data_IF_540754714817
#
_entry.id   IF_540754714817
#
_cell.length_a   1.000
_cell.length_b   1.000
_cell.length_c   1.000
_cell.angle_alpha   90.00
_cell.angle_beta   90.00
_cell.angle_gamma   90.00
#
_symmetry.space_group_name_H-M   'P 1'
#
loop_
_entity.id
_entity.type
_entity.pdbx_description
1 polymer ?
#
# COMPACT_ATOMS: atom_id res chain seq x y z
N UNK A 1 5.98 20.92 -3.50
CA UNK A 1 4.91 19.24 -3.92
C UNK A 1 5.04 18.84 -2.03
N UNK A 2 3.49 19.51 -1.83
CA UNK A 2 3.37 18.32 -0.41
C UNK A 2 2.82 17.51 -0.44
N UNK A 3 3.34 16.44 0.03
CA UNK A 3 2.64 14.98 -0.38
C UNK A 3 1.60 14.41 0.95
N UNK A 4 1.82 15.08 2.01
CA UNK A 4 0.74 15.14 3.52
C UNK A 4 -0.23 15.91 2.98
N UNK A 5 -0.75 16.64 2.53
CA UNK A 5 -2.01 17.87 1.75
C UNK A 5 -2.30 17.56 0.50
N UNK A 6 -2.81 16.25 0.66
CA UNK A 6 -3.33 16.11 -1.05
C UNK A 6 -4.97 15.65 0.01
N UNK A 7 -6.02 15.72 -1.60
CA UNK A 7 -7.26 15.32 -1.61
C UNK A 7 -7.54 14.01 -1.45
N UNK A 8 -8.29 13.00 -1.26
CA UNK A 8 -8.56 11.67 -1.23
C UNK A 8 -8.02 10.70 -0.43
N UNK A 9 -7.92 9.58 -0.67
CA UNK A 9 -7.91 8.59 0.50
C UNK A 9 -6.76 7.41 0.58
N UNK A 10 -6.24 6.85 1.80
CA UNK A 10 -4.90 5.65 1.89
C UNK A 10 -5.57 4.54 2.80
N UNK A 11 -5.70 3.13 2.07
CA UNK A 11 -5.38 2.22 3.46
C UNK A 11 -4.43 2.55 3.76
N UNK A 12 -4.91 2.50 5.28
CA UNK A 12 -4.36 2.33 6.57
C UNK A 12 -4.85 1.06 7.36
N UNK A 13 -3.55 0.35 7.82
CA UNK A 13 -4.03 -0.74 8.75
C UNK A 13 -6.06 -1.35 9.31
N UNK A 14 -5.96 -2.24 7.73
CA UNK A 14 -7.37 -2.30 7.30
C UNK A 14 -8.54 -1.61 7.24
N UNK A 15 -8.24 -0.79 7.18
CA UNK A 15 -9.33 0.83 6.81
C UNK A 15 -8.78 1.73 5.74
N UNK A 16 -9.78 2.63 5.00
CA UNK A 16 -9.66 3.22 4.18
C UNK A 16 -9.67 4.75 5.21
N UNK A 17 -9.10 5.52 4.95
CA UNK A 17 -9.00 6.91 6.11
C UNK A 17 -8.56 7.81 5.08
N UNK A 18 -9.05 9.01 5.30
CA UNK A 18 -8.57 10.09 4.52
C UNK A 18 -7.27 10.89 4.44
N UNK A 19 -6.82 11.08 3.58
CA UNK A 19 -5.04 11.12 3.10
C UNK A 19 -4.53 12.12 3.80
N UNK A 20 -5.04 12.97 4.75
CA UNK A 20 -4.61 13.77 5.74
C UNK A 20 -4.74 13.08 7.21
N UNK A 21 -4.75 11.98 7.10
CA UNK A 21 -5.39 10.91 8.95
C UNK A 21 -4.23 10.17 8.57
N UNK A 22 -3.73 9.51 7.71
CA UNK A 22 -2.75 8.68 7.66
C UNK A 22 -1.72 8.87 8.02
N UNK A 23 -1.05 9.34 9.19
CA UNK A 23 -0.20 9.66 10.27
C UNK A 23 0.29 8.44 11.32
N UNK A 24 2.03 8.77 11.32
CA UNK A 24 2.29 7.76 12.15
C UNK A 24 3.23 8.49 13.04
N UNK A 25 3.63 8.14 14.30
CA UNK A 25 4.30 9.16 15.39
C UNK A 25 5.73 9.50 14.89
N UNK A 26 6.47 9.95 15.30
CA UNK A 26 7.95 10.54 14.72
C UNK A 26 8.99 9.55 15.25
N UNK A 27 8.85 8.79 16.40
CA UNK A 27 8.95 7.85 16.77
C UNK A 27 9.13 6.08 16.85
N UNK A 28 8.49 6.02 15.21
CA UNK A 28 8.03 5.06 14.39
C UNK A 28 9.41 3.97 13.83
N UNK A 29 9.72 2.97 13.94
CA UNK A 29 10.69 2.56 14.27
C UNK A 29 11.69 2.22 12.85
N UNK A 30 10.60 2.12 11.84
CA UNK A 30 11.09 2.45 10.71
C UNK A 30 11.67 3.66 9.97
N UNK A 31 11.33 4.36 10.87
CA UNK A 31 11.97 5.79 10.49
C UNK A 31 13.19 6.40 10.88
N UNK A 32 13.91 5.79 11.81
CA UNK A 32 15.38 5.79 12.62
C UNK A 32 15.93 4.82 11.95
N UNK A 33 15.62 3.46 12.08
CA UNK A 33 16.13 2.44 11.57
C UNK A 33 16.28 1.38 10.28
N UNK A 34 15.02 2.08 9.81
CA UNK A 34 14.93 1.84 7.55
C UNK A 34 14.61 0.32 7.89
N UNK A 35 14.57 -0.36 8.97
CA UNK A 35 13.64 -1.64 8.76
C UNK A 35 12.44 -1.72 8.09
N UNK A 36 11.63 -2.15 6.81
CA UNK A 36 10.69 -2.01 6.46
C UNK A 36 10.78 -2.46 4.97
N UNK A 37 9.65 -3.00 4.06
CA UNK A 37 9.35 -3.27 2.37
C UNK A 37 8.26 -2.52 2.35
N UNK A 38 8.83 -2.27 0.78
CA UNK A 38 7.32 -1.05 0.17
C UNK A 38 7.42 -1.88 -1.68
N UNK A 39 6.37 -1.63 -1.84
CA UNK A 39 6.08 -2.12 -3.34
C UNK A 39 6.18 -0.54 -4.47
N UNK A 40 6.48 -0.59 -5.71
CA UNK A 40 5.81 -0.07 -6.74
C UNK A 40 4.94 -0.29 -7.55
N UNK A 41 3.75 -0.64 -7.95
CA UNK A 41 2.64 -0.63 -8.29
C UNK A 41 1.63 0.45 -9.36
N UNK A 42 1.60 0.18 -10.34
CA UNK A 42 1.22 1.21 -11.49
C UNK A 42 -0.60 0.30 -12.21
N UNK A 43 -0.71 1.61 -12.59
CA UNK A 43 -2.67 1.39 -12.66
C UNK A 43 -2.10 2.27 -14.33
N UNK A 44 -2.94 1.38 -15.05
CA UNK A 44 -3.27 2.03 -16.66
C UNK A 44 -4.63 2.29 -17.13
N UNK A 45 -4.84 3.16 -18.38
CA UNK A 45 -6.32 3.26 -18.55
C UNK A 45 -6.21 1.98 -19.61
N UNK A 46 -7.12 1.12 -19.90
CA UNK A 46 -7.07 0.14 -20.71
C UNK A 46 -8.64 0.24 -21.66
N UNK A 47 -8.86 -0.08 -22.67
CA UNK A 47 -10.11 -0.17 -23.38
C UNK A 47 -11.07 -0.79 -22.70
N UNK A 48 -11.13 -1.69 -21.66
CA UNK A 48 -11.78 -2.32 -20.07
C UNK A 48 -12.40 -1.73 -18.93
N UNK A 49 -10.97 -0.47 -19.42
CA UNK A 49 -11.36 0.32 -17.99
C UNK A 49 -9.99 0.38 -17.10
N UNK A 50 -9.80 1.13 -15.91
CA UNK A 50 -8.24 1.01 -15.20
C UNK A 50 -8.24 -0.44 -14.78
N UNK A 51 -6.81 -0.72 -14.86
CA UNK A 51 -6.45 -2.18 -14.45
C UNK A 51 -5.04 -2.11 -14.16
N UNK A 52 -4.89 -2.69 -12.63
CA UNK A 52 -3.62 -2.68 -11.75
C UNK A 52 -2.93 -3.70 -12.51
N UNK A 53 -1.42 -3.49 -13.46
CA UNK A 53 -0.83 -4.26 -13.88
C UNK A 53 0.22 -5.28 -13.06
N UNK A 54 0.10 -6.17 -12.96
CA UNK A 54 0.35 -7.70 -12.09
C UNK A 54 0.77 -7.30 -10.67
N UNK A 55 -0.57 -6.63 -10.66
CA UNK A 55 -0.81 -6.81 -8.68
C UNK A 55 -0.61 -8.22 -7.92
N UNK A 56 -0.96 -9.04 -8.59
CA UNK A 56 -0.62 -10.42 -7.86
C UNK A 56 1.01 -10.35 -7.31
N UNK A 57 1.81 -10.82 -8.67
CA UNK A 57 3.44 -10.92 -8.68
C UNK A 57 3.89 -9.36 -7.51
N UNK A 58 3.44 -8.45 -7.73
CA UNK A 58 3.53 -7.10 -6.46
C UNK A 58 3.64 -7.67 -5.01
N UNK A 59 2.43 -8.20 -5.26
CA UNK A 59 1.83 -8.72 -3.78
C UNK A 59 3.12 -9.67 -2.83
N UNK A 60 3.10 -10.75 -3.84
CA UNK A 60 3.78 -12.07 -3.71
C UNK A 60 5.02 -11.86 -3.50
N UNK A 61 5.55 -10.46 -3.57
CA UNK A 61 7.29 -9.60 -3.96
C UNK A 61 6.83 -8.85 -2.20
N UNK A 62 5.96 -8.31 -1.92
CA UNK A 62 6.06 -7.82 -0.85
C UNK A 62 5.94 -8.69 0.49
N UNK A 63 5.45 -10.03 0.39
CA UNK A 63 5.42 -10.65 1.15
C UNK A 63 6.57 -11.52 1.43
N UNK A 64 7.32 -11.56 0.07
CA UNK A 64 8.69 -12.20 0.20
C UNK A 64 9.67 -11.62 0.98
N UNK A 65 9.70 -9.98 0.92
CA UNK A 65 10.41 -9.14 0.83
C UNK A 65 10.24 -8.91 2.75
N UNK A 66 9.12 -9.18 2.97
CA UNK A 66 8.60 -9.03 4.59
C UNK A 66 9.12 -10.05 5.14
N UNK A 67 9.08 -11.51 4.45
CA UNK A 67 9.73 -12.70 5.02
C UNK A 67 11.46 -12.64 5.00
N UNK A 68 11.95 -12.29 3.97
CA UNK A 68 13.72 -12.01 4.20
C UNK A 68 14.06 -11.35 5.07
N UNK A 69 13.42 -10.26 6.04
CA UNK A 69 13.78 -9.30 7.05
C UNK A 69 13.06 -10.11 8.22
N UNK A 70 12.28 -11.02 8.53
CA UNK A 70 11.37 -11.95 9.19
C UNK A 70 10.22 -11.26 10.57
N UNK A 71 9.85 -10.37 8.99
CA UNK A 71 8.76 -9.32 9.50
C UNK A 71 7.44 -10.03 8.76
N UNK A 72 6.07 -10.24 10.30
CA UNK A 72 5.09 -10.54 9.66
C UNK A 72 3.91 -9.36 9.06
N UNK A 73 3.70 -10.01 7.75
CA UNK A 73 2.39 -8.98 7.85
C UNK A 73 1.21 -9.57 8.48
N UNK A 74 -0.07 -9.04 8.89
CA UNK A 74 -1.06 -9.18 9.67
C UNK A 74 -2.41 -8.90 8.88
N UNK A 75 -2.31 -9.40 7.34
CA UNK A 75 -3.02 -9.35 6.66
C UNK A 75 -2.52 -10.52 5.49
N UNK A 76 -3.56 -11.27 4.52
CA UNK A 76 -3.68 -11.93 3.82
C UNK A 76 -3.18 -11.34 2.20
N UNK A 77 -2.19 -11.82 1.50
CA UNK A 77 -2.03 -11.56 -0.04
C UNK A 77 -3.56 -11.29 -1.08
N UNK A 78 -4.13 -11.70 -0.53
CA UNK A 78 -5.86 -11.44 -0.93
C UNK A 78 -6.54 -10.25 -0.70
N UNK A 79 -6.12 -9.99 0.89
CA UNK A 79 -6.73 -8.59 1.77
C UNK A 79 -5.99 -7.53 1.02
N UNK A 80 -4.53 -7.48 0.79
CA UNK A 80 -3.44 -6.27 0.37
C UNK A 80 -4.13 -6.31 -1.38
N UNK A 81 -4.40 -6.89 -1.91
CA UNK A 81 -4.49 -7.05 -3.54
C UNK A 81 -6.10 -6.36 -3.27
N UNK A 82 -6.98 -6.35 -2.53
CA UNK A 82 -7.97 -6.14 -2.30
C UNK A 82 -8.29 -4.57 -1.87
N UNK A 83 -7.16 -4.13 -0.87
CA UNK A 83 -6.69 -3.08 -0.79
C UNK A 83 -5.88 -1.90 -1.68
N UNK A 84 -5.41 -2.78 -2.75
CA UNK A 84 -4.90 -2.35 -3.55
C UNK A 84 -5.79 -1.50 -4.68
N UNK A 85 -6.92 -2.45 -4.99
CA UNK A 85 -8.13 -2.50 -6.19
C UNK A 85 -8.82 -0.87 -5.19
N UNK A 86 -8.93 -1.29 -3.54
CA UNK A 86 -9.96 -0.30 -3.09
C UNK A 86 -9.53 0.82 -3.32
N UNK A 87 -8.11 1.33 -3.02
CA UNK A 87 -7.40 2.71 -3.30
C UNK A 87 -7.77 3.22 -4.51
N UNK A 88 -7.85 2.30 -5.84
CA UNK A 88 -7.24 3.05 -7.09
C UNK A 88 -8.79 3.18 -7.82
N UNK A 89 -9.83 2.51 -7.18
CA UNK A 89 -11.28 2.53 -7.75
C UNK A 89 -12.26 3.24 -6.96
N UNK A 90 -12.24 3.40 -5.51
CA UNK A 90 -12.63 4.21 -4.86
C UNK A 90 -13.01 5.46 -5.16
N UNK A 91 -13.94 5.93 -5.60
CA UNK A 91 -14.17 7.25 -6.02
C UNK A 91 -14.90 8.54 -4.88
#
# INVERSE_FOLDING_TARGET
>A
MNLSDLDGHIWFDGKIVDWKEAKTHVLTYTLHYGLGVFEGVRAYSTPQGTCIFRVKEHTERLFKSAKTIGMKIPFTEEELIEAQQKVVFSK
#
